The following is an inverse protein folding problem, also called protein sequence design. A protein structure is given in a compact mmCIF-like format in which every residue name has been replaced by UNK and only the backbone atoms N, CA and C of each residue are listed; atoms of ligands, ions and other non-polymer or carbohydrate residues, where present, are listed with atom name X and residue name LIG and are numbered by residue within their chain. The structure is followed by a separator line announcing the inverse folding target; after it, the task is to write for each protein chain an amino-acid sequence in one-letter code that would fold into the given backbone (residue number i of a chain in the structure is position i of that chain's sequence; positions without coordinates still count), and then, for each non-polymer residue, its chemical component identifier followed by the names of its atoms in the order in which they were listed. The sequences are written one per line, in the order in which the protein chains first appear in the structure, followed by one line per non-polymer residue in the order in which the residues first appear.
data_IF_188287364740
#
_entry.id   IF_188287364740
#
_cell.length_a   1.000
_cell.length_b   1.000
_cell.length_c   1.000
_cell.angle_alpha   90.00
_cell.angle_beta   90.00
_cell.angle_gamma   90.00
#
_symmetry.space_group_name_H-M   'P 1'
#
loop_
_entity.id
_entity.type
_entity.pdbx_description
1 polymer ?
#
# COMPACT_ATOMS: atom_id res chain seq x y z
N UNK A 1 -2.69 54.55 -27.71
CA UNK A 1 -3.45 54.09 -26.22
C UNK A 1 -3.59 54.45 -24.98
N UNK A 2 -4.86 54.37 -24.77
CA UNK A 2 -5.15 55.32 -23.22
C UNK A 2 -4.56 54.49 -22.39
N UNK A 3 -4.22 54.84 -20.98
CA UNK A 3 -3.83 54.38 -20.09
C UNK A 3 -4.42 53.12 -19.22
N UNK A 4 -5.64 52.88 -19.67
CA UNK A 4 -6.43 51.92 -19.02
C UNK A 4 -6.52 50.34 -20.03
N UNK A 5 -6.08 50.96 -21.60
CA UNK A 5 -5.46 50.10 -22.25
C UNK A 5 -4.49 48.90 -21.90
N UNK A 6 -3.25 49.78 -21.47
CA UNK A 6 -2.25 49.48 -21.30
C UNK A 6 -2.46 48.51 -19.73
N UNK A 7 -2.79 48.76 -18.65
CA UNK A 7 -2.93 47.91 -17.50
C UNK A 7 -3.77 47.33 -17.85
N UNK A 8 -4.79 46.82 -18.44
CA UNK A 8 -5.73 45.95 -18.98
C UNK A 8 -4.72 44.73 -19.68
N UNK A 9 -3.91 45.15 -20.84
CA UNK A 9 -2.91 44.33 -21.94
C UNK A 9 -1.93 43.74 -20.48
N UNK A 10 -1.17 44.64 -19.50
CA UNK A 10 -0.55 43.85 -18.50
C UNK A 10 -1.36 43.21 -17.64
N UNK A 11 -2.28 43.28 -17.12
CA UNK A 11 -3.30 42.11 -16.46
C UNK A 11 -3.51 40.99 -17.11
N UNK A 12 -3.41 40.75 -18.14
CA UNK A 12 -3.96 39.56 -19.00
C UNK A 12 -2.73 39.07 -19.44
N UNK A 13 -1.48 39.65 -19.70
CA UNK A 13 0.05 39.23 -19.62
C UNK A 13 0.30 38.53 -18.28
N UNK A 14 0.21 38.94 -17.22
CA UNK A 14 0.92 38.45 -16.30
C UNK A 14 -0.50 37.30 -15.68
N UNK A 15 -1.50 37.09 -16.01
CA UNK A 15 -2.39 35.70 -15.72
C UNK A 15 -1.99 34.77 -16.67
N UNK A 16 -1.68 34.86 -17.96
CA UNK A 16 -0.86 34.32 -18.80
C UNK A 16 -0.07 33.18 -18.34
N UNK A 17 0.78 34.20 -17.95
CA UNK A 17 2.57 33.54 -17.26
C UNK A 17 2.29 33.12 -15.96
N UNK A 18 1.58 33.48 -15.34
CA UNK A 18 1.01 32.77 -14.09
C UNK A 18 0.29 31.75 -14.12
N UNK A 19 -0.45 31.33 -14.72
CA UNK A 19 -0.92 30.02 -15.97
C UNK A 19 0.10 28.72 -16.57
N UNK A 20 0.81 29.79 -16.99
CA UNK A 20 1.91 28.56 -18.33
C UNK A 20 3.29 28.21 -16.93
N UNK A 21 2.98 29.22 -16.15
CA UNK A 21 4.07 28.71 -14.95
C UNK A 21 3.53 27.84 -13.88
N UNK A 22 2.43 27.60 -13.87
CA UNK A 22 1.48 26.66 -12.86
C UNK A 22 1.49 25.02 -13.58
N UNK A 23 1.57 25.20 -15.21
CA UNK A 23 1.60 24.23 -15.55
C UNK A 23 3.18 23.51 -16.37
N UNK A 24 4.21 24.63 -16.42
CA UNK A 24 5.27 24.29 -16.61
C UNK A 24 5.65 23.44 -15.14
N UNK A 25 5.67 24.15 -14.09
CA UNK A 25 5.93 23.50 -12.84
C UNK A 25 5.48 22.29 -12.08
N UNK A 26 4.13 21.84 -12.83
CA UNK A 26 3.29 20.63 -12.82
C UNK A 26 3.60 19.43 -13.82
N UNK A 27 3.83 20.10 -14.88
CA UNK A 27 4.43 19.06 -16.31
C UNK A 27 4.90 18.20 -16.00
N UNK A 28 5.93 17.61 -14.89
CA UNK A 28 6.40 16.79 -14.90
C UNK A 28 6.01 15.57 -14.25
N UNK A 29 4.96 15.75 -12.77
CA UNK A 29 4.14 14.46 -12.47
C UNK A 29 3.42 14.14 -13.96
N UNK A 30 2.57 15.12 -14.75
CA UNK A 30 1.63 14.51 -16.07
C UNK A 30 2.77 14.08 -16.67
N UNK A 31 3.36 14.14 -17.34
CA UNK A 31 4.62 13.80 -18.41
C UNK A 31 4.45 12.57 -18.03
N UNK A 32 4.75 12.01 -16.70
CA UNK A 32 5.58 10.94 -15.86
C UNK A 32 4.71 9.98 -16.05
N UNK A 33 3.29 10.58 -15.93
CA UNK A 33 1.71 10.02 -15.60
C UNK A 33 1.58 9.12 -17.16
N UNK A 34 2.01 10.33 -18.33
CA UNK A 34 1.82 9.88 -19.42
C UNK A 34 2.48 8.77 -20.07
N UNK A 35 3.77 8.87 -19.75
CA UNK A 35 4.70 7.98 -20.58
C UNK A 35 4.59 7.17 -19.63
N UNK A 36 4.25 6.77 -18.45
CA UNK A 36 3.87 5.21 -18.04
C UNK A 36 2.67 4.77 -19.15
N UNK A 37 1.71 5.25 -19.27
CA UNK A 37 0.42 4.56 -19.72
C UNK A 37 0.90 4.24 -20.74
N UNK A 38 2.18 5.55 -22.36
CA UNK A 38 2.09 4.90 -23.19
C UNK A 38 3.70 3.60 -23.13
N UNK A 39 3.99 3.54 -22.40
CA UNK A 39 4.85 2.45 -22.63
C UNK A 39 3.94 0.90 -21.67
N UNK A 40 3.26 0.97 -21.19
CA UNK A 40 2.26 0.22 -20.67
C UNK A 40 1.61 -0.67 -21.72
N UNK A 41 0.98 0.65 -23.00
CA UNK A 41 0.16 0.04 -23.89
C UNK A 41 0.95 -0.38 -24.86
N UNK A 42 2.26 -0.18 -25.08
CA UNK A 42 3.58 -0.27 -25.99
C UNK A 42 3.88 -2.12 -25.51
N UNK A 43 3.21 -2.55 -24.08
CA UNK A 43 3.64 -3.59 -23.79
C UNK A 43 5.39 -3.37 -23.23
N UNK A 44 5.53 -1.96 -23.33
CA UNK A 44 7.53 -1.95 -22.70
C UNK A 44 7.02 -2.12 -21.22
N UNK A 45 7.06 -3.11 -19.86
CA UNK A 45 6.69 -3.22 -19.22
C UNK A 45 8.32 -2.70 -18.36
N UNK A 46 9.29 -3.06 -18.68
CA UNK A 46 10.56 -2.32 -18.68
C UNK A 46 10.55 -0.91 -18.37
N UNK A 47 9.99 -0.58 -19.22
CA UNK A 47 10.04 1.19 -19.14
C UNK A 47 8.83 1.64 -17.78
N UNK A 48 8.18 0.74 -18.04
CA UNK A 48 6.85 1.39 -17.31
C UNK A 48 7.13 1.45 -15.86
N UNK A 49 7.88 -0.01 -15.74
CA UNK A 49 8.15 0.19 -14.14
C UNK A 49 9.31 0.86 -13.90
N UNK A 50 10.31 1.18 -14.74
CA UNK A 50 11.33 2.43 -14.68
C UNK A 50 10.73 3.48 -14.14
N UNK A 51 9.21 3.92 -14.74
CA UNK A 51 8.96 5.52 -14.18
C UNK A 51 8.26 5.40 -12.89
N UNK A 52 8.05 3.96 -12.18
CA UNK A 52 7.44 3.86 -10.63
C UNK A 52 8.71 4.24 -9.82
N UNK A 53 8.74 4.38 -8.54
CA UNK A 53 9.40 4.65 -7.60
C UNK A 53 10.21 3.62 -6.88
N UNK A 54 11.09 3.66 -6.67
CA UNK A 54 12.14 2.68 -6.25
C UNK A 54 11.24 1.90 -5.00
N UNK A 55 10.92 2.67 -4.23
CA UNK A 55 9.83 1.87 -3.33
C UNK A 55 9.06 1.38 -4.01
N UNK A 56 8.38 1.51 -4.88
CA UNK A 56 6.90 0.95 -5.20
C UNK A 56 7.73 -0.24 -5.92
N UNK A 57 9.07 -0.50 -6.46
CA UNK A 57 9.95 -1.34 -7.64
C UNK A 57 10.08 -2.60 -6.37
N UNK A 58 10.22 -1.91 -5.06
CA UNK A 58 11.01 -2.97 -4.16
C UNK A 58 9.88 -3.80 -3.38
N UNK A 59 8.81 -3.12 -3.66
CA UNK A 59 6.99 -3.71 -2.55
C UNK A 59 6.33 -4.46 -4.13
N UNK A 60 6.52 -4.38 -4.98
CA UNK A 60 5.54 -4.75 -6.16
C UNK A 60 6.29 -5.25 -7.57
N UNK A 61 6.18 -6.43 -7.76
CA UNK A 61 7.24 -6.69 -8.66
C UNK A 61 6.84 -6.49 -9.89
N UNK A 62 7.81 -5.64 -11.07
CA UNK A 62 7.28 -5.98 -12.59
C UNK A 62 6.18 -7.12 -12.72
N UNK A 63 6.35 -8.32 -13.09
CA UNK A 63 5.32 -9.15 -13.14
C UNK A 63 3.88 -8.89 -12.73
N UNK A 64 3.49 -8.37 -11.08
CA UNK A 64 2.43 -8.05 -10.30
C UNK A 64 1.80 -6.38 -10.66
N UNK A 65 2.97 -5.60 -11.22
CA UNK A 65 2.60 -4.49 -11.93
C UNK A 65 1.56 -4.53 -13.23
N UNK A 66 1.84 -5.29 -14.16
CA UNK A 66 1.58 -6.10 -15.28
C UNK A 66 0.33 -6.48 -15.39
N UNK A 67 0.12 -7.56 -14.22
CA UNK A 67 -0.95 -8.28 -14.14
C UNK A 67 -2.47 -7.23 -13.66
N UNK A 68 -1.75 -6.32 -12.46
CA UNK A 68 -2.53 -4.88 -11.78
C UNK A 68 -3.34 -4.47 -13.31
N UNK A 69 -2.28 -3.82 -13.87
CA UNK A 69 -2.52 -3.15 -15.22
C UNK A 69 -3.00 -3.11 -16.29
N UNK A 70 -3.25 -4.91 -16.48
CA UNK A 70 -3.95 -5.52 -17.50
C UNK A 70 -5.32 -6.09 -16.65
N UNK A 71 -5.58 -6.71 -15.39
CA UNK A 71 -6.81 -6.46 -14.99
C UNK A 71 -7.41 -5.29 -14.54
N UNK A 72 -7.12 -4.12 -14.68
CA UNK A 72 -7.40 -3.13 -14.40
C UNK A 72 -7.85 -2.16 -15.87
N UNK A 73 -7.68 -2.30 -17.01
CA UNK A 73 -7.49 -2.28 -18.15
C UNK A 73 -6.90 -1.34 -18.56
N UNK A 74 -5.64 -1.17 -17.76
CA UNK A 74 -4.74 0.00 -17.81
C UNK A 74 -3.74 0.49 -18.85
N UNK A 75 -3.61 -1.22 -19.48
CA UNK A 75 -2.33 -1.39 -20.51
C UNK A 75 -3.01 -0.98 -21.90
N UNK A 76 -4.17 -0.53 -21.69
CA UNK A 76 -5.40 0.09 -22.77
C UNK A 76 -5.40 1.38 -23.02
N UNK A 77 -4.91 2.43 -22.33
CA UNK A 77 -4.97 4.02 -21.94
C UNK A 77 -4.72 4.48 -23.37
N UNK A 78 -5.55 5.16 -24.07
CA UNK A 78 -4.76 6.01 -25.12
C UNK A 78 -4.54 7.25 -24.56
N UNK A 79 -5.70 8.04 -24.01
CA UNK A 79 -5.45 9.23 -23.52
C UNK A 79 -5.66 9.36 -21.99
N UNK A 80 -5.18 10.54 -21.44
CA UNK A 80 -5.42 10.30 -19.95
C UNK A 80 -5.93 12.43 -20.04
N UNK A 81 -7.00 12.39 -18.77
CA UNK A 81 -7.04 13.75 -18.93
C UNK A 81 -7.43 14.20 -17.34
N UNK A 82 -6.36 15.15 -16.70
CA UNK A 82 -6.18 15.70 -15.46
C UNK A 82 -6.85 16.39 -14.98
N UNK A 83 -8.09 16.60 -14.01
CA UNK A 83 -9.22 17.12 -13.71
C UNK A 83 -7.94 18.45 -12.10
N UNK A 84 -7.47 17.66 -11.23
CA UNK A 84 -6.78 18.05 -9.71
C UNK A 84 -4.94 17.58 -10.65
N UNK A 85 -3.86 18.40 -9.94
CA UNK A 85 -2.70 18.27 -10.23
C UNK A 85 -2.13 19.15 -9.10
N UNK A 86 -1.38 18.54 -7.87
CA UNK A 86 -0.97 19.17 -6.82
C UNK A 86 0.70 18.78 -6.64
N UNK A 87 1.78 19.62 -6.12
CA UNK A 87 3.11 19.50 -5.82
C UNK A 87 3.11 19.90 -4.39
N UNK A 88 3.92 19.42 -3.88
CA UNK A 88 3.97 20.11 -2.09
C UNK A 88 5.22 19.33 -2.21
N UNK A 89 6.44 20.39 -1.99
CA UNK A 89 8.31 19.49 -2.11
C UNK A 89 8.05 18.92 -2.93
N UNK A 90 8.71 17.12 -2.44
CA UNK A 90 9.32 16.55 -3.61
C UNK A 90 8.15 15.35 -3.81
N UNK A 91 6.78 15.63 -3.03
CA UNK A 91 5.49 14.98 -3.61
C UNK A 91 4.64 15.35 -4.13
N UNK A 92 4.05 14.48 -5.49
CA UNK A 92 2.74 15.05 -6.36
C UNK A 92 1.80 14.41 -5.93
N UNK A 93 0.61 14.61 -7.14
CA UNK A 93 -0.91 14.04 -6.44
C UNK A 93 -1.27 14.44 -8.26
N UNK A 94 -1.98 13.43 -8.66
CA UNK A 94 -2.96 13.64 -10.17
C UNK A 94 -4.21 12.89 -10.05
N UNK A 95 -5.39 14.19 -9.92
CA UNK A 95 -6.59 13.14 -10.14
C UNK A 95 -7.19 13.24 -11.71
N UNK A 96 -7.79 12.20 -12.45
CA UNK A 96 -8.11 12.52 -13.65
C UNK A 96 -8.75 11.25 -14.18
N UNK A 97 -8.77 11.10 -15.48
CA UNK A 97 -9.58 9.93 -15.85
C UNK A 97 -9.11 9.61 -17.39
N UNK A 98 -8.24 8.53 -17.27
CA UNK A 98 -7.68 7.40 -18.57
C UNK A 98 -9.02 6.95 -19.43
N UNK A 99 -8.63 7.52 -20.47
CA UNK A 99 -9.66 6.74 -21.86
C UNK A 99 -8.93 5.50 -22.25
N UNK A 100 -9.39 4.46 -22.31
CA UNK A 100 -9.16 3.12 -23.32
C UNK A 100 -9.76 3.22 -24.04
N UNK A 101 -9.05 2.55 -25.93
CA UNK A 101 -8.92 1.72 -26.92
C UNK A 101 -10.55 1.82 -26.98
N UNK A 102 -11.32 1.07 -26.08
CA UNK A 102 -12.26 1.21 -26.38
C UNK A 102 -13.89 2.32 -26.05
N UNK A 103 -13.27 3.29 -25.56
CA UNK A 103 -13.53 4.68 -24.73
C UNK A 103 -14.62 4.54 -23.84
N UNK A 104 -13.40 3.55 -22.85
CA UNK A 104 -14.21 3.94 -21.17
C UNK A 104 -13.31 4.26 -20.53
N UNK A 105 -14.26 5.51 -19.81
CA UNK A 105 -13.43 6.32 -18.77
C UNK A 105 -13.15 5.68 -17.32
N UNK A 106 -11.70 5.77 -17.23
CA UNK A 106 -11.52 5.14 -15.81
C UNK A 106 -11.04 6.19 -14.95
N UNK A 107 -11.70 6.79 -13.65
CA UNK A 107 -11.10 7.58 -13.37
C UNK A 107 -9.94 7.41 -12.23
N UNK A 108 -8.66 8.12 -11.89
CA UNK A 108 -7.73 7.71 -11.40
C UNK A 108 -6.69 8.52 -10.53
N UNK A 109 -6.43 8.30 -9.57
CA UNK A 109 -5.97 9.09 -8.46
C UNK A 109 -4.49 8.45 -8.74
N UNK A 110 -3.44 9.31 -8.89
CA UNK A 110 -1.85 8.65 -9.15
C UNK A 110 -1.15 9.90 -8.12
N UNK A 111 0.13 9.15 -6.91
CA UNK A 111 0.55 9.82 -6.35
C UNK A 111 2.31 9.53 -6.83
N UNK A 112 3.42 10.65 -6.24
CA UNK A 112 4.71 10.94 -7.32
C UNK A 112 5.69 10.91 -5.47
N UNK A 113 6.50 10.65 -6.30
CA UNK A 113 7.92 11.29 -4.98
C UNK A 113 8.69 11.16 -6.02
N UNK A 114 9.73 12.60 -5.88
CA UNK A 114 10.42 13.07 -6.63
C UNK A 114 12.34 12.22 -6.26
N UNK A 115 12.67 11.68 -6.99
CA UNK A 115 14.24 10.72 -6.69
C UNK A 115 14.97 11.26 -7.87
N UNK A 116 15.80 11.35 -7.48
CA UNK A 116 17.18 11.78 -8.27
C UNK A 116 16.88 13.09 -9.14
N UNK A 117 15.82 13.90 -9.23
CA UNK A 117 15.70 15.17 -9.46
C UNK A 117 14.18 14.82 -10.98
N UNK A 118 13.96 13.13 -10.97
CA UNK A 118 12.71 12.63 -11.33
C UNK A 118 11.89 12.70 -10.70
N UNK A 119 10.71 12.89 -11.08
CA UNK A 119 9.12 12.17 -10.80
C UNK A 119 9.00 10.90 -11.20
N UNK A 120 8.49 10.59 -9.96
CA UNK A 120 8.25 8.17 -9.98
C UNK A 120 6.88 8.60 -9.61
N UNK A 121 6.42 7.38 -9.97
CA UNK A 121 4.74 7.06 -9.41
C UNK A 121 5.04 6.10 -8.14
N UNK A 122 4.91 6.61 -7.21
CA UNK A 122 4.76 6.05 -5.93
C UNK A 122 3.18 4.96 -5.70
N UNK A 123 2.53 5.47 -6.21
CA UNK A 123 0.80 4.88 -5.71
C UNK A 123 -0.33 5.45 -7.35
N UNK A 124 -0.67 4.13 -7.76
CA UNK A 124 -1.56 4.46 -9.20
C UNK A 124 -2.73 3.30 -8.58
N UNK A 125 -3.71 4.47 -8.07
CA UNK A 125 -5.20 3.80 -7.66
C UNK A 125 -6.42 4.10 -8.85
N UNK A 126 -7.17 3.10 -9.00
CA UNK A 126 -8.49 3.58 -9.95
C UNK A 126 -9.56 3.93 -8.94
N UNK A 127 -10.35 5.16 -9.17
CA UNK A 127 -11.18 5.69 -8.57
C UNK A 127 -12.46 5.22 -9.39
N UNK A 128 -13.99 4.32 -8.85
CA UNK A 128 -15.14 4.13 -9.54
C UNK A 128 -16.20 4.93 -9.83
N UNK A 129 -16.59 5.32 -11.26
CA UNK A 129 -17.68 6.09 -11.12
C UNK A 129 -18.80 5.18 -10.45
N UNK A 130 -19.50 5.73 -9.67
CA UNK A 130 -20.91 5.09 -8.81
C UNK A 130 -21.21 6.04 -7.48
N UNK A 131 -22.28 5.79 -6.85
CA UNK A 131 -22.69 6.29 -5.38
C UNK A 131 -21.53 5.90 -4.55
N UNK A 132 -21.21 7.11 -3.89
CA UNK A 132 -19.53 6.61 -3.50
C UNK A 132 -20.38 6.36 -1.77
N UNK A 133 -20.10 4.92 -1.98
CA UNK A 133 -19.63 3.84 -0.57
C UNK A 133 -18.45 4.31 -0.55
N UNK A 134 -18.57 5.30 0.47
CA UNK A 134 -17.04 5.63 0.77
C UNK A 134 -16.31 4.53 1.52
N UNK A 135 -16.03 3.67 1.18
CA UNK A 135 -15.41 2.48 1.16
C UNK A 135 -14.63 1.07 0.36
N UNK A 136 -14.83 1.27 -0.96
CA UNK A 136 -14.18 0.60 -1.99
C UNK A 136 -13.28 1.22 -1.81
N UNK A 137 -12.26 1.77 -1.68
CA UNK A 137 -11.28 2.00 -1.74
C UNK A 137 -10.34 0.43 -2.18
N UNK A 138 -9.70 -0.32 -2.71
CA UNK A 138 -8.79 -1.09 -3.16
C UNK A 138 -7.62 -0.28 -2.88
N UNK A 139 -7.17 -0.12 -1.46
CA UNK A 139 -6.24 0.37 -0.73
C UNK A 139 -4.80 -0.57 -1.11
N UNK A 140 -4.13 -0.01 -1.92
CA UNK A 140 -2.96 -1.24 -1.98
C UNK A 140 -2.34 -1.23 -0.63
N UNK A 141 -1.73 -2.98 -0.17
CA UNK A 141 -1.34 -2.96 1.18
C UNK A 141 -0.33 -2.14 1.16
N UNK A 142 0.05 -2.17 2.91
CA UNK A 142 1.15 -1.05 3.11
C UNK A 142 2.47 -1.58 3.04
N UNK A 143 3.59 -0.83 2.74
CA UNK A 143 4.92 -1.23 2.19
C UNK A 143 5.21 -2.42 3.23
N UNK A 144 6.48 -3.36 2.82
CA UNK A 144 6.69 -4.47 3.06
C UNK A 144 7.59 -4.22 4.69
N UNK A 145 7.99 -3.42 4.62
CA UNK A 145 8.34 -2.88 6.11
C UNK A 145 7.86 -2.30 7.11
N UNK A 146 6.91 -1.50 6.27
CA UNK A 146 5.63 -1.40 8.03
C UNK A 146 4.98 -2.57 8.20
N UNK A 147 4.05 -3.41 7.16
CA UNK A 147 3.90 -4.62 7.02
C UNK A 147 4.50 -5.79 8.38
N UNK A 148 6.39 -5.70 8.17
CA UNK A 148 6.87 -6.08 8.98
C UNK A 148 6.75 -5.40 10.73
N UNK A 149 6.91 -3.77 10.54
CA UNK A 149 6.96 -3.17 11.93
C UNK A 149 5.12 -4.08 12.36
N UNK A 150 4.11 -3.85 11.45
CA UNK A 150 2.80 -4.25 12.54
C UNK A 150 2.86 -5.62 13.01
N UNK A 151 3.27 -6.75 11.91
CA UNK A 151 2.92 -7.36 12.34
C UNK A 151 4.01 -7.79 13.72
N UNK A 152 5.55 -7.38 13.88
CA UNK A 152 6.47 -7.46 15.30
C UNK A 152 5.62 -6.84 16.36
N UNK A 153 4.94 -5.76 16.26
CA UNK A 153 4.20 -4.67 16.81
C UNK A 153 3.61 -5.68 17.78
N UNK A 154 2.21 -6.22 16.98
CA UNK A 154 1.37 -6.95 17.37
C UNK A 154 1.64 -8.41 17.82
N UNK A 155 2.48 -9.18 16.94
CA UNK A 155 3.08 -10.43 17.92
C UNK A 155 3.46 -10.49 19.38
N UNK A 156 4.33 -9.20 19.82
CA UNK A 156 4.98 -8.69 20.34
C UNK A 156 3.62 -8.38 22.04
N UNK A 157 3.13 -7.67 21.44
CA UNK A 157 1.65 -7.54 22.41
C UNK A 157 0.73 -8.76 22.45
N UNK A 158 0.88 -9.64 22.11
CA UNK A 158 0.29 -10.95 22.07
C UNK A 158 0.77 -11.78 23.09
N UNK A 159 2.52 -11.86 22.91
CA UNK A 159 3.40 -12.81 23.44
C UNK A 159 3.19 -11.79 25.46
N UNK A 160 3.43 -10.59 25.73
CA UNK A 160 3.05 -9.89 26.64
C UNK A 160 1.66 -10.24 27.11
N UNK A 161 0.41 -10.44 25.89
CA UNK A 161 -0.54 -10.70 27.29
C UNK A 161 -0.81 -12.03 27.31
N UNK A 162 -0.25 -13.15 26.75
CA UNK A 162 -0.27 -14.67 27.25
C UNK A 162 1.03 -14.62 27.92
N UNK A 163 1.87 -14.09 28.08
CA UNK A 163 2.65 -14.18 29.61
C UNK A 163 2.23 -13.85 30.86
N UNK A 164 1.68 -12.57 30.67
CA UNK A 164 0.48 -12.00 31.83
C UNK A 164 -0.82 -12.69 31.98
N UNK A 165 -0.83 -13.58 31.26
CA UNK A 165 -2.37 -14.13 30.83
C UNK A 165 -3.13 -13.11 31.48
N UNK A 166 -3.26 -11.90 30.67
CA UNK A 166 -4.10 -10.67 30.13
C UNK A 166 -4.53 -10.32 29.11
N UNK A 167 -5.67 -10.92 28.63
CA UNK A 167 -6.09 -10.51 26.69
C UNK A 167 -6.33 -8.97 26.67
N UNK A 168 -6.56 -8.27 27.63
CA UNK A 168 -6.51 -6.73 27.62
C UNK A 168 -5.16 -5.84 27.28
N UNK A 169 -4.61 -6.69 27.72
CA UNK A 169 -3.19 -5.76 27.11
C UNK A 169 -2.77 -6.02 25.59
N UNK A 170 -3.69 -7.60 24.97
CA UNK A 170 -3.72 -7.21 23.21
C UNK A 170 -4.72 -6.43 22.68
N UNK A 171 -5.61 -6.21 23.39
CA UNK A 171 -6.71 -5.28 22.59
C UNK A 171 -6.48 -3.78 22.86
N UNK A 172 -5.26 -3.76 23.46
CA UNK A 172 -4.49 -2.06 23.19
C UNK A 172 -4.47 -1.85 21.88
N UNK A 173 -3.96 -3.10 21.06
CA UNK A 173 -3.87 -2.87 19.35
C UNK A 173 -5.22 -3.03 18.67
N UNK A 174 -6.21 -3.31 19.21
CA UNK A 174 -7.32 -3.02 18.41
C UNK A 174 -8.25 -2.04 18.46
N UNK A 175 -9.23 -1.93 17.60
CA UNK A 175 -10.19 -0.87 17.77
C UNK A 175 -10.95 -0.99 18.98
N UNK A 176 -11.42 0.40 19.09
CA UNK A 176 -11.56 0.81 20.66
C UNK A 176 -12.70 0.05 21.35
N UNK A 177 -13.84 -0.28 20.17
CA UNK A 177 -14.64 -1.17 20.42
C UNK A 177 -14.32 -2.56 20.66
N UNK A 178 -13.30 -2.90 20.50
CA UNK A 178 -13.07 -4.39 20.38
C UNK A 178 -12.75 -5.21 22.12
N UNK A 179 -13.65 -6.44 22.37
CA UNK A 179 -13.96 -7.00 23.77
C UNK A 179 -12.90 -8.08 23.41
N UNK A 180 -12.85 -8.51 24.87
CA UNK A 180 -12.08 -10.21 24.97
C UNK A 180 -12.95 -11.22 24.38
N UNK A 181 -14.33 -11.15 24.18
CA UNK A 181 -14.97 -11.81 23.44
C UNK A 181 -14.39 -11.89 22.22
N UNK A 182 -13.80 -10.50 21.10
CA UNK A 182 -13.11 -10.61 20.09
C UNK A 182 -12.21 -11.29 19.41
N UNK A 183 -11.37 -11.61 21.02
CA UNK A 183 -9.94 -12.00 20.75
C UNK A 183 -10.23 -14.19 20.77
N UNK A 184 -11.03 -14.35 21.05
CA UNK A 184 -12.13 -15.64 20.40
C UNK A 184 -11.19 -16.61 21.63
N UNK A 185 -12.05 -17.97 20.95
CA UNK A 185 -10.51 -19.32 21.70
C UNK A 185 -8.96 -19.21 21.58
N UNK A 186 -8.82 -18.51 20.01
CA UNK A 186 -7.40 -18.65 20.00
C UNK A 186 -6.37 -18.22 20.88
N UNK A 187 -6.85 -17.31 21.48
CA UNK A 187 -5.98 -16.54 22.93
C UNK A 187 -5.61 -17.61 23.53
N UNK A 188 -6.98 -18.60 24.16
CA UNK A 188 -6.32 -19.41 24.99
C UNK A 188 -5.67 -20.67 24.79
N UNK A 189 -5.78 -21.24 23.25
CA UNK A 189 -5.16 -21.95 22.21
C UNK A 189 -3.86 -21.83 22.64
N UNK A 190 -3.30 -20.50 22.36
CA UNK A 190 -1.78 -20.06 22.14
C UNK A 190 -1.15 -19.80 23.63
N UNK A 191 -2.04 -19.84 24.42
CA UNK A 191 -1.09 -19.85 26.06
C UNK A 191 -0.25 -20.74 26.39
N UNK A 192 -0.42 -22.50 26.07
CA UNK A 192 0.39 -23.19 26.28
C UNK A 192 1.27 -23.28 25.72
N UNK A 193 2.00 -22.70 24.62
CA UNK A 193 3.05 -22.18 23.26
C UNK A 193 3.54 -20.57 23.79
N UNK A 194 3.06 -20.04 24.34
CA UNK A 194 3.50 -18.22 24.89
C UNK A 194 5.14 -18.58 25.10
N UNK A 195 5.72 -19.29 26.13
CA UNK A 195 7.23 -19.50 26.25
C UNK A 195 7.98 -19.91 24.67
N UNK A 196 7.23 -20.50 23.86
CA UNK A 196 8.01 -20.74 22.35
C UNK A 196 7.73 -19.75 21.67
N UNK A 197 6.54 -19.10 22.12
CA UNK A 197 6.39 -17.62 21.03
C UNK A 197 7.08 -16.60 21.37
N UNK A 198 7.77 -16.30 22.40
CA UNK A 198 9.37 -15.56 22.86
C UNK A 198 10.26 -15.51 22.36
N UNK A 199 10.02 -16.33 21.57
CA UNK A 199 11.67 -16.79 20.76
C UNK A 199 11.10 -16.14 19.32
N UNK A 200 9.94 -16.29 18.86
CA UNK A 200 9.60 -15.50 17.53
C UNK A 200 9.54 -14.36 17.28
N UNK A 201 9.42 -13.21 18.47
CA UNK A 201 9.43 -12.02 18.41
C UNK A 201 11.04 -11.65 18.62
N UNK A 202 11.69 -12.36 18.78
CA UNK A 202 12.58 -12.52 18.32
C UNK A 202 13.61 -12.47 16.96
N UNK A 203 12.89 -13.10 15.98
CA UNK A 203 12.90 -12.85 14.46
C UNK A 203 12.06 -12.58 13.93
N UNK A 204 12.20 -11.94 12.78
CA UNK A 204 11.90 -11.73 11.61
C UNK A 204 10.98 -12.43 10.95
N UNK A 205 9.51 -12.05 10.60
CA UNK A 205 8.60 -12.70 10.20
C UNK A 205 8.89 -12.81 8.40
N UNK A 206 8.43 -13.95 7.72
CA UNK A 206 8.63 -14.00 6.47
C UNK A 206 6.93 -13.43 6.38
N UNK A 207 6.85 -12.74 5.63
CA UNK A 207 5.71 -12.41 5.16
C UNK A 207 5.50 -13.15 3.57
N UNK A 208 4.48 -13.86 3.47
CA UNK A 208 4.60 -14.56 1.42
C UNK A 208 3.77 -13.90 1.43
N UNK A 209 2.48 -13.17 1.59
CA UNK A 209 1.10 -12.88 0.71
C UNK A 209 1.26 -11.10 1.97
N UNK A 210 0.87 -10.66 0.76
CA UNK A 210 -0.24 -9.21 1.28
C UNK A 210 -1.05 -8.91 0.10
N UNK A 211 -2.25 -8.59 1.06
CA UNK A 211 -3.61 -8.88 0.01
C UNK A 211 -4.56 -8.09 0.37
N UNK A 212 -5.24 -6.73 -0.09
CA UNK A 212 -6.07 -5.75 0.15
C UNK A 212 -7.18 -6.88 -0.03
N UNK A 213 -8.28 -6.97 0.97
CA UNK A 213 -10.16 -7.55 0.45
C UNK A 213 -10.99 -6.16 0.12
N UNK A 214 -11.60 -6.62 -0.24
CA UNK A 214 -12.57 -5.12 -0.81
C UNK A 214 -13.48 -4.78 0.39
N UNK A 215 -13.58 -5.19 1.45
CA UNK A 215 -14.07 -4.10 2.65
C UNK A 215 -12.54 -3.74 3.29
N UNK A 216 -11.32 -3.35 2.49
CA UNK A 216 -10.45 -2.39 2.90
C UNK A 216 -9.97 -3.18 4.00
N UNK A 217 -9.95 -4.67 4.06
CA UNK A 217 -9.40 -5.44 4.78
C UNK A 217 -8.04 -5.73 4.43
N UNK A 218 -6.80 -5.21 4.81
CA UNK A 218 -5.42 -5.87 4.72
C UNK A 218 -5.13 -7.54 5.48
N UNK A 219 -5.29 -8.41 4.40
CA UNK A 219 -4.73 -9.93 5.00
C UNK A 219 -3.48 -9.96 4.79
N UNK A 220 -2.26 -10.24 5.52
CA UNK A 220 -0.80 -10.08 5.72
C UNK A 220 -0.82 -12.19 6.38
N UNK A 221 -0.29 -12.97 5.53
CA UNK A 221 0.45 -13.94 5.58
C UNK A 221 1.53 -14.30 5.42
N UNK A 222 2.66 -15.37 6.78
CA UNK A 222 3.70 -15.01 6.37
C UNK A 222 4.23 -16.52 7.49
N UNK A 223 5.33 -16.73 8.15
CA UNK A 223 6.04 -17.63 9.00
C UNK A 223 7.36 -17.15 9.39
N UNK A 224 7.19 -17.64 10.59
CA UNK A 224 8.09 -17.55 11.89
C UNK A 224 8.67 -19.09 11.61
N UNK A 225 10.41 -18.85 11.78
CA UNK A 225 10.99 -19.98 12.40
C UNK A 225 11.79 -20.24 13.03
N UNK A 226 11.72 -21.05 14.11
CA UNK A 226 12.72 -21.01 15.60
C UNK A 226 12.91 -22.18 15.88
N UNK A 227 13.91 -22.57 15.67
CA UNK A 227 15.15 -23.70 16.49
C UNK A 227 14.11 -24.81 15.81
N UNK A 228 13.58 -25.88 15.33
CA UNK A 228 13.03 -26.80 15.40
C UNK A 228 10.96 -26.43 15.07
N UNK A 229 10.80 -25.38 15.32
CA UNK A 229 9.23 -25.12 15.01
C UNK A 229 9.51 -23.86 13.63
N UNK A 230 7.46 -24.30 13.15
CA UNK A 230 7.25 -23.13 12.14
C UNK A 230 5.96 -22.86 12.73
N UNK A 231 5.80 -21.18 12.84
CA UNK A 231 5.07 -20.92 13.21
C UNK A 231 4.28 -19.87 11.90
N UNK A 232 2.96 -20.79 11.31
CA UNK A 232 2.59 -19.71 10.29
C UNK A 232 1.41 -18.65 10.69
N UNK A 233 1.39 -17.40 10.41
CA UNK A 233 0.73 -16.49 10.72
C UNK A 233 -0.46 -16.20 9.58
N UNK A 234 -1.34 -15.84 10.11
CA UNK A 234 -2.26 -15.40 9.25
C UNK A 234 -3.05 -14.18 10.14
N UNK A 235 -2.62 -12.30 9.92
CA UNK A 235 -3.24 -11.44 10.60
C UNK A 235 -4.33 -10.58 9.14
N UNK A 236 -5.46 -9.97 9.61
CA UNK A 236 -6.23 -9.23 9.12
C UNK A 236 -6.17 -7.96 10.28
N UNK A 237 -5.92 -6.93 9.05
CA UNK A 237 -5.57 -5.13 9.65
C UNK A 237 -7.24 -4.76 8.99
N UNK A 238 -8.00 -3.73 9.71
CA UNK A 238 -8.25 -2.62 9.36
C UNK A 238 -7.60 -1.10 9.64
N UNK A 239 -8.08 -0.21 8.75
CA UNK A 239 -7.69 1.00 8.66
C UNK A 239 -8.45 2.13 9.95
N UNK A 240 -8.44 2.44 11.12
CA UNK A 240 -8.96 3.63 11.95
C UNK A 240 -8.29 4.73 12.17
N UNK A 241 -9.18 5.66 11.76
CA UNK A 241 -8.20 7.05 11.99
C UNK A 241 -6.65 7.09 11.36
N UNK A 242 -6.59 6.68 10.26
CA UNK A 242 -5.25 6.70 9.24
C UNK A 242 -4.59 5.73 10.17
N UNK A 243 -4.39 4.97 10.87
CA UNK A 243 -3.56 4.11 11.65
C UNK A 243 -4.24 2.30 11.35
N UNK A 244 -3.27 1.50 11.29
CA UNK A 244 -3.43 0.12 11.12
C UNK A 244 -3.77 -0.26 12.50
N UNK A 245 -4.98 -1.34 12.60
CA UNK A 245 -5.27 -1.50 13.62
C UNK A 245 -5.65 -3.29 13.74
N UNK A 246 -5.06 -4.08 14.03
CA UNK A 246 -5.61 -5.33 14.04
C UNK A 246 -6.89 -6.16 14.47
N UNK A 247 -7.32 -6.34 13.72
CA UNK A 247 -8.85 -7.16 13.68
C UNK A 247 -8.91 -8.63 13.77
N UNK A 248 -8.02 -9.35 12.93
CA UNK A 248 -8.17 -10.79 13.46
C UNK A 248 -6.57 -11.30 13.21
N UNK A 249 -6.28 -12.69 14.20
CA UNK A 249 -5.08 -13.25 14.04
C UNK A 249 -5.72 -14.68 14.23
N UNK A 250 -4.58 -15.40 13.82
CA UNK A 250 -4.47 -17.07 13.84
C UNK A 250 -2.76 -17.35 13.40
N UNK A 251 -2.35 -18.17 14.95
CA UNK A 251 -1.29 -19.11 14.52
C UNK A 251 -1.03 -20.32 14.65
N UNK A 252 -0.77 -20.94 13.81
CA UNK A 252 -0.58 -22.29 13.63
C UNK A 252 0.99 -22.77 14.19
N UNK A 253 1.52 -23.39 15.32
CA UNK A 253 2.33 -23.77 15.75
C UNK A 253 2.62 -25.37 15.26
N UNK A 254 4.17 -25.40 14.42
CA UNK A 254 3.91 -26.65 14.08
C UNK A 254 5.47 -27.08 14.33
N UNK A 255 5.94 -28.63 14.57
CA UNK A 255 7.04 -28.70 14.48
C UNK A 255 7.73 -28.48 12.71
N UNK A 256 8.89 -27.73 12.91
CA UNK A 256 9.45 -27.39 11.75
C UNK A 256 10.17 -28.56 10.54
N UNK A 257 9.17 -28.66 9.48
CA UNK A 257 9.56 -30.45 8.45
C UNK A 257 10.87 -30.34 8.24
N UNK A 258 11.31 -28.89 7.80
CA UNK A 258 12.45 -28.85 7.64
C UNK A 258 13.96 -29.19 8.59
N UNK A 259 13.44 -29.24 9.39
CA UNK A 259 14.16 -29.52 10.61
C UNK A 259 14.87 -31.03 10.56
N UNK A 260 15.82 -31.31 10.29
CA UNK A 260 16.26 -32.69 10.56
C UNK A 260 16.36 -33.76 11.77
N UNK A 261 15.39 -34.51 12.39
CA UNK A 261 15.37 -35.01 13.47
C UNK A 261 16.53 -35.91 13.80
N UNK A 262 17.76 -35.53 13.30
CA UNK A 262 19.05 -36.03 13.45
C UNK A 262 20.07 -35.59 14.46
N UNK A 263 19.73 -33.80 14.32
CA UNK A 263 20.54 -32.84 15.09
C UNK A 263 20.04 -32.53 16.61
N UNK A 264 19.53 -33.41 17.36
CA UNK A 264 20.13 -33.17 18.75
C UNK A 264 21.28 -34.25 18.90
N UNK A 265 22.13 -33.25 19.38
CA UNK A 265 23.62 -33.08 19.79
C UNK A 265 23.82 -33.75 21.13
N UNK A 266 24.64 -35.40 20.63
CA UNK A 266 25.36 -35.71 21.97
C UNK A 266 25.65 -34.85 23.54
#
# INVERSE_FOLDING_TARGET
MKTWQKVLIGAVVAAIAIVALIFWATGGIARTADDFFSAAKAGDMDSAYALTSQQLQEGTSQEELGRFLHASKLDQVIETSWSSRSIQADTGTLEGTATTGTGAKIPLRLEFVKEGGEWRIILLKKTVAGIEDSNSAVSLPPLPDEQRRMVLQDTRRLIEALIDNNPEHFLKGWPEEATVENLGEGFSTLRPFADRMVALAQQEPKISAAAMGKDGVLLLEGTYRVAGDLAIMRLEYMKFDGAWKIVSYNYKISADPDTDPGETEE
#
